data_IF_319838807469
#
_entry.id   IF_319838807469
#
_cell.length_a   1.000
_cell.length_b   1.000
_cell.length_c   1.000
_cell.angle_alpha   90.00
_cell.angle_beta   90.00
_cell.angle_gamma   90.00
#
_symmetry.space_group_name_H-M   'P 1'
#
loop_
_entity.id
_entity.type
_entity.pdbx_description
1 polymer ?
#
# COMPACT_ATOMS: atom_id res chain seq x y z
N UNK A 1 -18.55 -23.48 -28.12
CA UNK A 1 -17.61 -23.51 -27.67
C UNK A 1 -17.17 -22.10 -26.37
N UNK A 2 -17.21 -22.08 -25.84
CA UNK A 2 -16.46 -20.91 -24.87
C UNK A 2 -15.37 -20.42 -24.81
N UNK A 3 -15.12 -18.97 -24.90
CA UNK A 3 -13.47 -18.61 -25.02
C UNK A 3 -12.95 -19.07 -23.93
N UNK A 4 -11.40 -19.63 -23.94
CA UNK A 4 -10.22 -20.36 -23.19
C UNK A 4 -10.58 -19.41 -21.81
N UNK A 5 -10.81 -18.22 -22.27
CA UNK A 5 -10.22 -17.18 -20.75
C UNK A 5 -10.77 -17.39 -19.85
N UNK A 6 -12.09 -18.33 -19.35
CA UNK A 6 -13.08 -18.08 -18.58
C UNK A 6 -12.24 -19.76 -17.34
N UNK A 7 -11.69 -20.51 -17.86
CA UNK A 7 -11.31 -22.12 -17.23
C UNK A 7 -10.00 -21.47 -16.77
N UNK A 8 -8.96 -20.67 -17.22
CA UNK A 8 -7.67 -19.95 -16.98
C UNK A 8 -8.29 -19.25 -15.41
N UNK A 9 -9.50 -18.31 -15.55
CA UNK A 9 -9.59 -17.57 -14.17
C UNK A 9 -10.44 -18.25 -13.56
N UNK A 10 -11.23 -19.89 -13.28
CA UNK A 10 -11.34 -20.47 -12.35
C UNK A 10 -9.88 -21.12 -11.76
N UNK A 11 -9.17 -21.49 -12.48
CA UNK A 11 -7.71 -22.41 -11.84
C UNK A 11 -7.12 -21.75 -10.91
N UNK A 12 -7.01 -20.54 -10.55
CA UNK A 12 -6.20 -19.48 -9.71
C UNK A 12 -7.12 -19.61 -8.34
N UNK A 13 -8.61 -20.25 -8.01
CA UNK A 13 -9.24 -20.72 -7.19
C UNK A 13 -8.95 -21.71 -7.06
N UNK A 14 -8.46 -21.77 -5.13
CA UNK A 14 -8.33 -23.36 -4.95
C UNK A 14 -6.28 -23.75 -5.03
N UNK A 15 -5.69 -23.39 -5.12
CA UNK A 15 -4.60 -23.95 -4.70
C UNK A 15 -4.46 -24.08 -3.38
N UNK A 16 -4.39 -25.65 -2.31
CA UNK A 16 -4.48 -25.87 -1.32
C UNK A 16 -3.18 -24.90 -0.15
N UNK A 17 -3.64 -24.13 0.76
CA UNK A 17 -2.68 -23.63 1.66
C UNK A 17 -1.22 -24.37 2.16
N UNK A 18 -0.27 -24.19 0.74
CA UNK A 18 0.81 -24.62 1.44
C UNK A 18 1.31 -24.43 2.88
N UNK A 19 1.68 -25.17 3.87
CA UNK A 19 2.23 -24.33 5.10
C UNK A 19 2.85 -23.24 5.41
N UNK A 20 1.70 -22.16 5.52
CA UNK A 20 2.48 -20.71 5.84
C UNK A 20 3.13 -20.85 6.73
N UNK A 21 4.21 -19.94 6.55
CA UNK A 21 5.19 -19.60 7.79
C UNK A 21 4.29 -18.72 8.60
N UNK A 22 3.44 -19.35 9.05
CA UNK A 22 2.43 -18.37 10.67
C UNK A 22 3.47 -17.64 11.33
N UNK A 23 4.63 -17.27 11.33
CA UNK A 23 5.10 -16.26 11.90
C UNK A 23 5.30 -14.65 11.19
N UNK A 24 5.49 -15.23 9.82
CA UNK A 24 5.87 -13.64 9.41
C UNK A 24 4.65 -12.97 8.77
N UNK A 25 4.81 -11.83 9.59
CA UNK A 25 3.92 -10.69 8.95
C UNK A 25 3.66 -10.36 7.35
N UNK A 26 2.26 -10.20 6.94
CA UNK A 26 1.77 -10.33 5.66
C UNK A 26 1.98 -8.77 5.34
N UNK A 27 2.51 -8.28 4.16
CA UNK A 27 2.25 -6.70 3.78
C UNK A 27 2.08 -7.09 2.38
N UNK A 28 0.87 -5.55 1.92
CA UNK A 28 0.75 -5.54 0.47
C UNK A 28 1.53 -4.42 0.34
N UNK A 29 1.65 -4.34 -0.76
CA UNK A 29 2.63 -3.32 -1.54
C UNK A 29 1.61 -2.80 -2.66
N UNK A 30 1.20 -1.63 -2.50
CA UNK A 30 0.44 -0.63 -3.38
C UNK A 30 1.24 -0.02 -4.17
N UNK A 31 1.24 -0.45 -5.64
CA UNK A 31 2.50 0.64 -6.01
C UNK A 31 1.38 1.72 -7.59
N UNK A 32 1.72 2.84 -7.37
CA UNK A 32 1.22 3.34 -8.77
C UNK A 32 2.14 3.87 -9.62
N UNK A 33 2.59 3.04 -10.83
CA UNK A 33 3.31 2.99 -11.74
C UNK A 33 3.53 4.20 -12.63
N UNK A 34 2.49 4.96 -12.56
CA UNK A 34 2.27 6.27 -12.96
C UNK A 34 2.54 7.35 -12.09
N UNK A 35 3.19 7.33 -10.94
CA UNK A 35 3.90 8.66 -10.22
C UNK A 35 5.45 8.84 -10.69
N UNK A 36 5.41 10.02 -10.21
CA UNK A 36 6.45 10.72 -10.74
C UNK A 36 7.82 10.33 -10.56
N UNK A 37 8.55 9.75 -9.68
CA UNK A 37 9.35 8.83 -9.26
C UNK A 37 9.65 6.92 -8.99
N UNK A 38 8.62 6.74 -9.42
CA UNK A 38 8.21 5.17 -9.38
C UNK A 38 8.81 4.72 -10.38
N UNK A 39 9.98 3.67 -10.79
CA UNK A 39 10.02 3.17 -11.23
C UNK A 39 10.02 1.30 -11.69
N UNK A 40 10.14 0.36 -12.20
CA UNK A 40 9.84 -0.80 -12.50
C UNK A 40 11.80 -1.14 -11.74
N UNK A 41 12.49 -0.58 -11.68
CA UNK A 41 13.63 -0.64 -10.78
C UNK A 41 13.77 -0.60 -9.51
N UNK A 42 13.07 0.55 -8.53
CA UNK A 42 12.51 0.61 -7.82
C UNK A 42 11.66 0.35 -6.94
N UNK A 43 10.66 -0.36 -7.70
CA UNK A 43 9.88 -1.22 -7.23
C UNK A 43 9.75 -2.66 -6.77
N UNK A 44 11.01 -3.39 -7.56
CA UNK A 44 11.97 -4.16 -7.27
C UNK A 44 12.98 -4.04 -5.90
N UNK A 45 13.28 -3.23 -5.70
CA UNK A 45 14.13 -2.94 -4.81
C UNK A 45 13.49 -3.19 -3.66
N UNK A 46 12.34 -1.95 -3.50
CA UNK A 46 11.34 -1.88 -2.06
C UNK A 46 10.88 -3.41 -1.71
N UNK A 47 9.96 -4.39 -2.91
CA UNK A 47 9.53 -4.97 -3.20
C UNK A 47 10.68 -6.31 -2.27
N UNK A 48 12.10 -6.61 -3.13
CA UNK A 48 12.64 -7.42 -2.58
C UNK A 48 13.04 -7.34 -1.33
N UNK A 49 13.52 -6.20 -1.17
CA UNK A 49 14.06 -5.34 0.60
C UNK A 49 12.98 -6.05 1.70
N UNK A 50 11.68 -6.10 1.35
CA UNK A 50 10.59 -6.19 2.19
C UNK A 50 10.70 -7.76 2.44
N UNK A 51 10.54 -8.52 0.72
CA UNK A 51 10.64 -9.94 1.11
C UNK A 51 11.49 -10.24 1.69
N UNK A 52 12.87 -9.65 2.41
CA UNK A 52 13.70 -10.81 3.28
C UNK A 52 13.37 -10.82 4.33
N UNK A 53 12.51 -9.99 4.95
CA UNK A 53 11.83 -10.43 6.11
C UNK A 53 10.21 -10.45 6.53
N UNK A 54 9.71 -10.06 5.51
CA UNK A 54 7.84 -10.56 5.46
C UNK A 54 7.72 -11.31 4.28
N UNK A 55 6.20 -11.42 4.95
CA UNK A 55 5.08 -12.02 3.46
C UNK A 55 4.86 -10.80 2.55
N UNK A 56 5.27 -11.15 1.54
CA UNK A 56 5.03 -9.68 0.75
C UNK A 56 4.17 -9.71 -0.75
N UNK A 57 3.14 -9.33 -0.76
CA UNK A 57 2.24 -9.33 -2.14
C UNK A 57 2.58 -7.56 -3.01
N UNK A 58 2.79 -7.42 -3.85
CA UNK A 58 2.72 -6.31 -4.57
C UNK A 58 1.58 -6.06 -6.11
N UNK A 59 0.78 -5.51 -6.13
CA UNK A 59 0.07 -4.53 -6.96
C UNK A 59 -0.34 -3.17 -7.34
N UNK A 60 -0.16 -3.04 -8.71
CA UNK A 60 0.37 -2.11 -9.34
C UNK A 60 -1.72 -1.78 -9.21
N UNK A 61 -1.43 -0.42 -9.01
CA UNK A 61 -2.63 0.49 -9.82
C UNK A 61 -3.10 0.53 -11.23
N UNK A 62 -3.93 -0.09 -11.76
CA UNK A 62 -4.53 0.57 -12.95
C UNK A 62 -5.24 1.62 -13.46
N UNK A 63 -5.91 2.37 -12.46
CA UNK A 63 -6.74 3.57 -12.65
C UNK A 63 -7.07 4.34 -11.55
N UNK A 64 -7.12 5.48 -11.59
CA UNK A 64 -7.63 6.40 -10.40
C UNK A 64 -8.69 6.03 -9.03
N UNK A 65 -8.60 5.54 -8.22
CA UNK A 65 -9.66 4.68 -7.39
C UNK A 65 -8.91 3.31 -6.57
N UNK A 66 -8.13 2.86 -7.79
CA UNK A 66 -7.65 1.44 -7.77
C UNK A 66 -7.11 1.23 -6.05
N UNK A 67 -6.07 2.21 -5.89
CA UNK A 67 -5.49 1.87 -4.60
C UNK A 67 -6.25 1.71 -3.23
N UNK A 68 -7.41 2.16 -3.38
CA UNK A 68 -9.22 2.70 -2.24
C UNK A 68 -9.06 1.14 -2.16
N UNK A 69 -9.55 0.83 -3.71
CA UNK A 69 -9.97 -0.66 -3.69
C UNK A 69 -9.00 -1.93 -3.36
N UNK A 70 -7.99 -1.72 -3.43
CA UNK A 70 -6.63 -3.02 -2.94
C UNK A 70 -6.53 -2.79 -1.50
N UNK A 71 -6.70 -1.59 -1.20
CA UNK A 71 -6.55 -1.61 0.36
C UNK A 71 -7.40 -2.09 1.29
N UNK A 72 -8.51 -1.70 0.28
CA UNK A 72 -10.23 -2.15 1.07
C UNK A 72 -9.87 -4.02 0.89
N UNK A 73 -9.60 -4.16 0.09
CA UNK A 73 -9.68 -6.10 -0.30
C UNK A 73 -8.08 -6.49 1.13
N UNK A 74 -7.50 -6.03 0.95
CA UNK A 74 -6.11 -6.01 1.87
C UNK A 74 -7.06 -6.08 3.21
N UNK A 75 -7.64 -5.11 3.57
CA UNK A 75 -8.39 -5.74 5.04
C UNK A 75 -9.07 -6.40 5.41
N UNK A 76 -9.89 -6.91 3.94
CA UNK A 76 -10.72 -8.44 4.14
C UNK A 76 -9.38 -9.36 3.86
N UNK A 77 -8.76 -9.65 3.26
CA UNK A 77 -7.61 -10.73 3.67
C UNK A 77 -6.77 -10.98 4.37
N UNK A 78 -6.34 -10.17 5.34
CA UNK A 78 -5.74 -10.75 6.26
C UNK A 78 -4.24 -9.65 6.56
N UNK A 79 -4.32 -9.11 5.84
CA UNK A 79 -2.83 -8.42 5.50
C UNK A 79 -2.33 -7.52 6.95
N UNK A 80 -1.58 -7.65 7.53
CA UNK A 80 -0.59 -7.08 8.67
C UNK A 80 -0.77 -5.66 8.24
N UNK A 81 -0.14 -5.03 7.02
CA UNK A 81 0.40 -4.12 6.85
C UNK A 81 -0.03 -4.06 5.26
N UNK A 82 -0.46 -2.30 5.34
CA UNK A 82 -0.82 -1.87 3.69
C UNK A 82 0.68 -1.14 3.13
N UNK A 83 1.38 -0.94 2.60
CA UNK A 83 2.35 0.19 2.36
C UNK A 83 2.00 0.60 0.71
N UNK A 84 1.78 1.61 0.47
CA UNK A 84 1.30 2.92 -0.01
C UNK A 84 2.69 3.46 -1.25
N UNK A 85 3.11 3.05 -2.16
CA UNK A 85 4.20 3.45 -2.74
C UNK A 85 3.74 4.14 -3.93
N UNK A 86 4.01 5.32 -3.93
CA UNK A 86 3.23 6.41 -4.67
C UNK A 86 3.36 7.95 -4.24
N UNK A 87 2.47 8.81 -5.00
CA UNK A 87 2.47 10.07 -4.84
C UNK A 87 1.37 10.10 -3.69
N UNK A 88 1.21 11.46 -2.89
CA UNK A 88 -0.01 11.82 -1.81
C UNK A 88 -1.31 11.04 -2.28
N UNK A 89 -1.84 11.65 -3.46
CA UNK A 89 -3.27 10.93 -3.84
C UNK A 89 -3.14 9.17 -3.60
N UNK A 90 -2.24 8.29 -4.20
CA UNK A 90 -2.00 7.17 -3.80
C UNK A 90 -2.19 6.75 -2.92
N UNK A 91 -1.57 7.65 -2.07
CA UNK A 91 -1.89 7.46 -0.11
C UNK A 91 -2.86 7.40 0.40
N UNK A 92 -3.84 8.80 -0.38
CA UNK A 92 -4.77 9.27 0.22
C UNK A 92 -6.14 8.08 -0.59
N UNK A 93 -5.71 7.60 -1.47
CA UNK A 93 -6.99 6.51 -1.73
C UNK A 93 -6.94 5.03 -0.86
N UNK A 94 -5.21 5.10 -1.03
CA UNK A 94 -5.29 3.94 0.33
C UNK A 94 -5.96 4.06 1.71
N UNK A 95 -5.27 5.23 2.57
CA UNK A 95 -6.10 6.09 3.31
C UNK A 95 -7.66 5.50 3.75
N UNK A 96 -8.35 6.20 2.62
CA UNK A 96 -9.49 6.06 2.32
C UNK A 96 -9.98 4.55 2.22
N UNK A 97 -9.43 3.16 1.95
CA UNK A 97 -9.50 2.14 1.74
C UNK A 97 -9.62 1.62 3.43
N UNK A 98 -8.62 2.10 3.92
CA UNK A 98 -8.12 1.18 5.48
C UNK A 98 -9.06 2.12 6.43
N UNK A 99 -9.64 3.23 6.33
CA UNK A 99 -10.26 4.07 7.34
C UNK A 99 -11.01 3.29 8.61
N UNK A 100 -10.46 3.40 9.27
CA UNK A 100 -11.70 2.40 10.35
C UNK A 100 -11.25 0.96 10.29
N UNK A 101 -10.71 0.39 9.42
CA UNK A 101 -10.32 -1.27 9.38
C UNK A 101 -9.04 -1.50 10.26
N UNK A 102 -8.39 -1.00 11.24
CA UNK A 102 -7.56 -1.26 12.32
C UNK A 102 -6.30 -1.71 11.40
N UNK A 103 -5.96 -2.30 10.27
CA UNK A 103 -5.01 -2.36 9.76
C UNK A 103 -4.22 -1.06 9.09
N UNK A 104 -2.42 -1.11 9.72
CA UNK A 104 -1.94 -0.09 9.64
C UNK A 104 -1.50 0.73 7.75
N UNK A 105 -1.53 1.57 7.77
CA UNK A 105 -1.01 2.13 6.17
C UNK A 105 0.41 3.15 6.93
N UNK A 106 1.30 2.19 5.79
CA UNK A 106 2.84 3.15 5.47
C UNK A 106 2.39 3.80 4.02
N UNK A 107 3.07 5.14 3.96
CA UNK A 107 3.44 5.67 2.71
C UNK A 107 4.99 5.48 2.29
N UNK A 108 5.07 5.58 0.93
CA UNK A 108 6.93 5.05 0.37
C UNK A 108 6.47 6.58 -0.53
N UNK A 109 7.49 7.49 -0.34
CA UNK A 109 7.69 8.70 -1.77
C UNK A 109 7.55 7.80 -3.33
N UNK A 110 6.81 8.08 -3.63
CA UNK A 110 6.63 7.99 -5.15
C UNK A 110 6.22 8.79 -5.99
N UNK A 111 6.11 10.29 -5.81
CA UNK A 111 5.34 11.10 -6.06
C UNK A 111 6.36 12.74 -5.75
N UNK A 112 5.79 14.10 -6.26
CA UNK A 112 6.71 15.15 -6.51
C UNK A 112 6.92 16.01 -5.11
N UNK A 113 5.64 15.47 -4.41
CA UNK A 113 5.28 16.37 -2.68
C UNK A 113 5.86 15.57 -1.99
N UNK A 114 4.80 14.22 -1.60
CA UNK A 114 5.05 13.57 -1.18
C UNK A 114 4.86 14.48 1.05
N UNK A 115 4.28 15.09 0.41
CA UNK A 115 3.89 16.04 1.60
C UNK A 115 3.40 15.19 2.88
N UNK A 116 2.47 14.15 3.30
CA UNK A 116 1.69 13.39 4.27
C UNK A 116 3.40 12.31 4.57
N UNK A 117 4.16 12.13 3.63
CA UNK A 117 5.44 11.23 3.95
C UNK A 117 6.36 12.34 5.05
N UNK A 118 6.47 13.58 4.65
CA UNK A 118 6.99 14.66 5.50
C UNK A 118 6.04 14.49 6.38
N UNK A 119 5.30 14.64 6.96
CA UNK A 119 4.16 15.04 7.70
C UNK A 119 4.76 14.20 9.20
N UNK A 120 5.04 12.83 8.26
CA UNK A 120 4.92 11.88 9.39
C UNK A 120 6.43 11.60 9.85
N UNK A 121 7.32 12.30 9.21
CA UNK A 121 8.93 12.28 9.13
C UNK A 121 9.46 11.14 8.67
N UNK A 122 8.80 10.18 7.34
CA UNK A 122 9.12 9.48 6.38
C UNK A 122 10.57 10.26 5.36
N UNK A 123 12.04 9.61 5.13
CA UNK A 123 12.45 10.19 4.36
C UNK A 123 11.96 10.49 3.08
N UNK A 124 12.30 11.24 2.10
CA UNK A 124 11.77 11.26 0.61
C UNK A 124 12.44 10.64 -0.17
N UNK A 125 13.77 10.42 0.21
CA UNK A 125 14.37 9.62 -0.81
C UNK A 125 13.63 7.90 -0.54
N UNK A 126 13.32 6.90 -1.66
CA UNK A 126 12.82 5.85 -1.38
C UNK A 126 13.79 4.56 -1.31
N UNK A 127 15.18 4.83 -1.27
CA UNK A 127 15.64 3.85 -0.49
C UNK A 127 16.16 4.15 1.51
N UNK A 128 16.18 5.16 1.52
CA UNK A 128 16.27 5.59 3.04
C UNK A 128 15.22 5.54 3.48
N UNK A 129 13.42 5.78 3.03
CA UNK A 129 12.28 5.74 3.32
C UNK A 129 11.85 3.97 3.34
N UNK A 130 12.54 2.52 2.64
CA UNK A 130 12.06 1.45 2.84
C UNK A 130 13.08 1.37 3.72
N UNK A 131 14.34 1.85 4.23
CA UNK A 131 15.31 1.25 5.24
C UNK A 131 14.34 2.04 6.67
N UNK A 132 13.70 3.40 6.41
CA UNK A 132 12.80 3.82 7.55
C UNK A 132 11.35 2.88 8.14
N UNK A 133 11.38 1.96 7.17
CA UNK A 133 10.11 1.08 7.10
C UNK A 133 10.20 0.14 7.78
N UNK A 134 11.70 -0.49 7.73
CA UNK A 134 12.40 -1.96 7.98
C UNK A 134 12.43 -1.83 9.68
N UNK A 135 12.86 -0.16 9.87
CA UNK A 135 13.44 -0.28 11.43
C UNK A 135 12.01 0.16 11.95
N UNK A 136 11.16 0.68 11.76
CA UNK A 136 9.64 0.60 12.13
C UNK A 136 9.06 -0.36 12.24
N UNK A 137 8.97 -1.77 11.06
CA UNK A 137 8.21 -3.06 11.33
C UNK A 137 9.18 -3.92 12.30
N UNK A 138 10.07 -3.60 12.97
CA UNK A 138 11.26 -4.39 13.55
C UNK A 138 9.99 -4.46 14.70
N UNK A 139 9.42 -3.18 15.58
CA UNK A 139 8.66 -2.80 16.93
C UNK A 139 7.47 -3.30 16.65
N UNK A 140 6.74 -3.11 15.59
CA UNK A 140 5.34 -3.91 15.19
C UNK A 140 4.50 -2.60 15.78
N UNK A 141 4.76 -1.13 16.26
CA UNK A 141 3.87 -0.64 17.03
C UNK A 141 3.10 0.43 16.01
N UNK A 142 2.47 0.38 15.71
CA UNK A 142 1.71 1.32 14.85
C UNK A 142 1.21 2.69 15.51
N UNK A 143 1.47 3.68 14.89
CA UNK A 143 0.74 5.41 16.01
C UNK A 143 -0.70 5.26 15.04
N UNK A 144 -1.80 5.62 16.10
CA UNK A 144 -2.66 6.54 15.41
C UNK A 144 -2.35 7.44 14.76
N UNK A 145 -3.53 7.89 13.67
CA UNK A 145 -3.08 9.22 12.72
C UNK A 145 -4.48 9.70 12.56
N UNK A 146 -5.30 10.90 12.61
CA UNK A 146 -5.95 11.35 12.37
C UNK A 146 -6.42 11.69 11.67
N UNK A 147 -7.73 11.38 10.69
CA UNK A 147 -8.16 11.66 9.24
C UNK A 147 -8.93 12.58 9.17
N UNK A 148 -8.72 13.72 8.20
CA UNK A 148 -10.08 14.86 7.62
C UNK A 148 -11.17 13.86 7.33
N UNK A 149 -12.74 14.39 7.70
CA UNK A 149 -13.52 13.98 6.74
C UNK A 149 -14.81 14.79 6.80
N UNK A 150 -14.81 15.03 4.87
CA UNK A 150 -15.76 15.56 4.51
C UNK A 150 -16.79 15.21 3.14
N UNK A 151 -17.94 15.18 3.45
CA UNK A 151 -18.69 14.61 2.43
C UNK A 151 -18.60 12.78 2.08
N UNK A 152 -18.36 12.48 3.48
CA UNK A 152 -18.41 11.28 3.20
C UNK A 152 -16.88 10.26 3.08
N UNK A 153 -15.77 11.45 2.25
CA UNK A 153 -14.66 11.00 1.98
C UNK A 153 -13.55 11.47 3.08
N UNK A 154 -12.42 10.91 3.19
CA UNK A 154 -11.52 11.16 4.28
C UNK A 154 -10.30 11.37 2.89
N UNK A 155 -10.13 12.48 3.94
CA UNK A 155 -8.08 13.26 3.81
C UNK A 155 -7.43 12.96 4.65
N UNK A 156 -5.47 12.80 4.43
CA UNK A 156 -4.61 13.03 4.87
C UNK A 156 -3.69 14.48 5.66
N UNK A 157 -4.14 15.38 5.02
CA UNK A 157 -3.36 16.27 4.92
C UNK A 157 -4.23 17.88 5.26
N UNK A 158 -4.94 17.57 3.65
CA UNK A 158 -5.47 18.78 3.63
C UNK A 158 -6.69 18.69 2.55
N UNK A 159 -8.27 19.82 2.76
CA UNK A 159 -8.87 20.02 2.10
C UNK A 159 -9.39 21.50 2.11
N UNK A 160 -9.28 22.18 0.72
CA UNK A 160 -9.41 23.63 0.18
C UNK A 160 -10.86 23.89 -0.37
N UNK A 161 -11.45 24.66 -0.49
CA UNK A 161 -12.64 25.12 -0.87
C UNK A 161 -12.43 26.90 -1.28
N UNK A 162 -12.82 27.07 -2.40
CA UNK A 162 -11.98 28.56 -3.48
C UNK A 162 -11.08 28.35 -4.36
N UNK A 163 -11.39 28.99 -5.72
CA UNK A 163 -9.94 29.33 -6.67
C UNK A 163 -9.57 30.94 -5.50
#
# INVERSE_FOLDING_TARGET
>A
MPPSDVLDRLARAALPASVRDTDRKRMLVIVNPHATTVSGRLRRLVVSALQGRYEVDASDTEAKGHAMQLAREAAGEGYDVVVAFGGDGTVNEAANGLARSGVPLVPLPGGSTNVFCRMLGIPNDIVDATEHLLRLADRWAPRAVDLGRVAGRWFTFSAGMGL
#
